data_IF_154057049319
#
_entry.id   IF_154057049319
#
_cell.length_a   1.000
_cell.length_b   1.000
_cell.length_c   1.000
_cell.angle_alpha   90.00
_cell.angle_beta   90.00
_cell.angle_gamma   90.00
#
_symmetry.space_group_name_H-M   'P 1'
#
loop_
_entity.id
_entity.type
_entity.pdbx_description
1 polymer ?
#
# COMPACT_ATOMS: atom_id res chain seq x y z
N UNK A 1 -5.10 5.09 -7.36
CA UNK A 1 -4.62 3.52 -8.15
C UNK A 1 -5.28 2.44 -7.01
N UNK A 2 -5.23 1.48 -7.46
CA UNK A 2 -6.14 0.27 -7.22
C UNK A 2 -4.66 -0.74 -7.32
N UNK A 3 -4.69 -1.67 -6.46
CA UNK A 3 -4.33 -3.04 -6.82
C UNK A 3 -4.92 -3.79 -7.07
N UNK A 4 -4.37 -5.04 -8.20
CA UNK A 4 -5.32 -5.84 -8.68
C UNK A 4 -4.60 -7.37 -9.07
N UNK A 5 -5.54 -8.30 -8.13
CA UNK A 5 -4.76 -9.92 -8.08
C UNK A 5 -4.85 -10.05 -9.45
N UNK A 6 -3.62 -11.02 -10.00
CA UNK A 6 -4.08 -11.51 -11.05
C UNK A 6 -3.39 -12.70 -11.34
N UNK A 7 -4.14 -13.26 -12.12
CA UNK A 7 -3.24 -15.20 -12.24
C UNK A 7 -3.16 -15.01 -13.85
N UNK A 8 -1.96 -15.09 -14.33
CA UNK A 8 -1.51 -15.46 -15.92
C UNK A 8 -1.04 -16.53 -16.13
N UNK A 9 -1.69 -17.40 -16.99
CA UNK A 9 -1.53 -18.58 -17.90
C UNK A 9 -1.29 -18.60 -19.13
N UNK A 10 0.09 -19.28 -19.72
CA UNK A 10 0.61 -19.25 -20.72
C UNK A 10 -0.55 -20.32 -21.95
N UNK A 11 -0.51 -19.60 -22.85
CA UNK A 11 -1.70 -20.15 -23.90
C UNK A 11 -1.40 -21.29 -24.67
N UNK A 12 -0.10 -21.38 -24.56
CA UNK A 12 0.48 -22.99 -25.03
C UNK A 12 0.82 -23.93 -24.21
N UNK A 13 0.55 -23.41 -22.81
CA UNK A 13 -0.04 -24.92 -22.19
C UNK A 13 1.37 -25.55 -21.04
N UNK A 14 2.77 -24.99 -21.68
CA UNK A 14 3.84 -25.36 -21.13
C UNK A 14 4.62 -24.88 -20.00
N UNK A 15 3.94 -24.22 -19.49
CA UNK A 15 4.46 -23.12 -18.70
C UNK A 15 3.40 -23.10 -17.31
N UNK A 16 3.79 -23.61 -15.96
CA UNK A 16 2.84 -23.25 -14.74
C UNK A 16 2.03 -21.48 -14.60
N UNK A 17 1.02 -21.87 -14.69
CA UNK A 17 0.33 -20.66 -14.25
C UNK A 17 0.92 -20.03 -12.95
N UNK A 18 1.17 -18.22 -13.46
CA UNK A 18 1.16 -17.61 -12.22
C UNK A 18 0.79 -16.23 -11.72
N UNK A 19 0.85 -16.24 -10.64
CA UNK A 19 -0.14 -15.51 -9.74
C UNK A 19 0.45 -14.50 -9.00
N UNK A 20 -0.28 -13.25 -8.60
CA UNK A 20 0.74 -12.04 -7.94
C UNK A 20 -0.45 -10.63 -8.09
N UNK A 21 0.08 -10.08 -7.67
CA UNK A 21 -0.52 -8.80 -7.82
C UNK A 21 -0.03 -7.58 -8.30
N UNK A 22 -0.95 -6.67 -8.94
CA UNK A 22 -0.21 -5.25 -9.91
C UNK A 22 -0.82 -4.09 -9.81
N UNK A 23 -0.25 -3.17 -9.68
CA UNK A 23 -0.81 -1.77 -8.79
C UNK A 23 -1.02 -1.21 -10.36
N UNK A 24 -2.16 -0.88 -10.45
CA UNK A 24 -2.50 0.11 -11.90
C UNK A 24 -3.81 1.14 -11.47
N UNK A 25 -4.12 1.86 -12.49
CA UNK A 25 -5.10 2.88 -12.49
C UNK A 25 -6.16 2.63 -12.85
N UNK A 26 -6.16 1.43 -13.90
CA UNK A 26 -7.71 0.51 -13.97
C UNK A 26 -7.36 -0.69 -14.75
N UNK A 27 -8.38 -1.90 -14.47
CA UNK A 27 -7.59 -3.11 -14.59
C UNK A 27 -7.12 -3.30 -16.54
N UNK A 28 -7.72 -2.32 -17.30
CA UNK A 28 -6.83 -2.26 -18.55
C UNK A 28 -5.63 -2.31 -18.67
N UNK A 29 -5.02 -1.29 -17.56
CA UNK A 29 -3.71 -0.99 -17.50
C UNK A 29 -3.29 -2.01 -16.59
N UNK A 30 -3.39 -3.10 -15.72
CA UNK A 30 -2.79 -3.38 -14.88
C UNK A 30 -2.83 -4.90 -15.98
N UNK A 31 -3.65 -5.50 -17.06
CA UNK A 31 -3.82 -6.43 -17.87
C UNK A 31 -2.50 -6.16 -18.99
N UNK A 32 -2.52 -5.02 -19.29
CA UNK A 32 -1.60 -5.12 -20.03
C UNK A 32 -0.14 -4.72 -19.19
N UNK A 33 -0.28 -4.36 -18.51
CA UNK A 33 1.05 -4.46 -17.32
C UNK A 33 1.90 -5.83 -17.25
N UNK A 34 0.72 -6.89 -16.41
CA UNK A 34 0.94 -8.49 -16.91
C UNK A 34 1.29 -8.43 -18.05
N UNK A 35 0.57 -8.61 -18.83
CA UNK A 35 0.97 -9.01 -19.88
C UNK A 35 2.49 -8.69 -20.39
N UNK A 36 3.00 -7.46 -20.21
CA UNK A 36 4.59 -7.24 -20.62
C UNK A 36 5.00 -7.85 -19.77
N UNK A 37 5.10 -8.19 -18.41
CA UNK A 37 5.87 -8.75 -17.66
C UNK A 37 6.49 -10.66 -18.35
N UNK A 38 5.60 -11.14 -19.43
CA UNK A 38 5.95 -12.35 -20.00
C UNK A 38 6.64 -11.95 -21.28
N UNK A 39 7.11 -12.63 -21.58
CA UNK A 39 8.25 -13.15 -22.84
C UNK A 39 7.55 -13.50 -23.81
N UNK A 40 6.17 -14.06 -23.69
CA UNK A 40 5.23 -15.29 -24.28
C UNK A 40 3.53 -14.88 -24.08
N UNK A 41 2.50 -15.29 -25.07
CA UNK A 41 1.12 -15.15 -24.79
C UNK A 41 1.13 -15.90 -22.96
N UNK A 42 -0.10 -15.06 -22.80
CA UNK A 42 -0.40 -15.10 -21.25
C UNK A 42 -1.85 -14.94 -21.43
N UNK A 43 -2.89 -15.75 -21.07
CA UNK A 43 -3.83 -15.10 -20.81
C UNK A 43 -4.11 -14.80 -18.78
N UNK A 44 -4.65 -13.59 -19.31
CA UNK A 44 -4.73 -12.60 -17.93
C UNK A 44 -5.83 -12.65 -17.01
N UNK A 45 -6.12 -13.22 -15.97
CA UNK A 45 -7.54 -13.59 -15.10
C UNK A 45 -7.52 -12.23 -14.23
N UNK A 46 -8.04 -11.48 -13.95
CA UNK A 46 -8.20 -10.19 -12.75
C UNK A 46 -9.27 -10.49 -12.27
N UNK A 47 -8.70 -10.52 -10.69
CA UNK A 47 -9.77 -10.39 -9.68
C UNK A 47 -9.79 -10.07 -8.36
N UNK A 48 -10.83 -9.05 -8.29
CA UNK A 48 -10.15 -8.30 -7.01
C UNK A 48 -9.91 -6.89 -7.35
N UNK A 49 -10.62 -5.68 -6.76
CA UNK A 49 -9.71 -4.27 -6.30
C UNK A 49 -9.69 -3.85 -5.10
N UNK A 50 -8.27 -4.24 -4.73
CA UNK A 50 -7.89 -3.58 -3.77
C UNK A 50 -7.82 -2.06 -4.11
N UNK A 51 -8.94 -1.04 -3.72
CA UNK A 51 -8.38 0.72 -3.58
C UNK A 51 -7.42 0.80 -2.96
N UNK A 52 -6.07 1.05 -3.24
CA UNK A 52 -5.15 1.51 -1.97
C UNK A 52 -5.53 3.07 -2.57
N UNK A 53 -6.18 3.54 -1.28
CA UNK A 53 -6.57 5.08 -1.14
C UNK A 53 -5.13 5.10 -0.55
N UNK A 54 -4.45 6.23 -1.13
CA UNK A 54 -3.32 6.86 -0.60
C UNK A 54 -4.19 7.15 0.80
N UNK A 55 -3.48 6.57 1.81
CA UNK A 55 -3.69 6.78 3.60
C UNK A 55 -3.36 8.29 3.61
N UNK A 56 -4.01 9.17 3.34
CA UNK A 56 -4.14 10.33 4.15
C UNK A 56 -3.29 9.96 5.48
N UNK A 57 -2.63 10.75 5.50
CA UNK A 57 -1.14 10.93 6.73
C UNK A 57 -1.65 10.65 7.29
N UNK A 58 -1.15 9.30 8.34
CA UNK A 58 -1.04 9.99 9.54
C UNK A 58 -0.24 11.16 9.74
N UNK A 59 -0.76 12.95 9.65
CA UNK A 59 -0.93 13.59 10.34
C UNK A 59 -1.13 13.76 11.73
N UNK A 60 0.18 13.14 12.63
CA UNK A 60 -0.09 13.21 13.78
C UNK A 60 0.28 14.65 13.86
N UNK A 61 -0.68 15.35 14.13
CA UNK A 61 -1.23 16.82 14.44
C UNK A 61 -0.38 16.52 15.44
N UNK A 62 0.31 17.61 15.83
CA UNK A 62 1.19 17.85 17.20
C UNK A 62 1.01 18.77 18.29
N UNK A 63 -0.34 19.37 17.83
CA UNK A 63 -0.81 20.79 18.20
C UNK A 63 -2.18 20.75 19.08
N UNK A 64 -2.33 18.96 19.25
CA UNK A 64 -3.54 18.97 20.30
C UNK A 64 -3.98 18.37 21.56
N UNK A 65 -1.74 18.54 22.55
CA UNK A 65 -2.57 18.12 23.43
C UNK A 65 -1.53 19.62 24.55
N UNK A 66 -3.00 20.37 25.15
CA UNK A 66 -2.24 21.81 26.20
C UNK A 66 -1.89 20.30 27.18
N UNK A 67 -0.61 20.17 27.48
CA UNK A 67 0.42 19.79 28.22
C UNK A 67 1.02 20.87 28.78
N UNK A 68 -0.04 21.82 29.48
CA UNK A 68 0.24 22.73 30.53
C UNK A 68 1.47 22.68 30.79
N UNK A 69 2.42 23.53 29.84
CA UNK A 69 4.05 23.05 30.20
C UNK A 69 4.19 23.57 31.68
N UNK A 70 4.51 22.75 32.58
CA UNK A 70 5.73 22.91 33.86
C UNK A 70 6.45 24.35 33.89
N UNK A 71 5.40 25.22 34.79
CA UNK A 71 6.22 26.09 35.63
C UNK A 71 5.92 25.43 36.90
N UNK A 72 6.76 24.86 37.38
CA UNK A 72 6.94 24.42 38.75
C UNK A 72 8.64 25.18 39.52
N UNK A 73 8.05 26.56 39.65
CA UNK A 73 9.08 27.62 40.44
C UNK A 73 9.74 26.60 41.43
N UNK A 74 11.23 27.02 41.04
CA UNK A 74 11.94 27.04 42.51
C UNK A 74 11.04 26.96 44.22
N UNK A 75 11.10 26.21 44.82
CA UNK A 75 11.29 26.37 46.44
C UNK A 75 11.21 24.83 47.15
N UNK A 76 12.37 25.38 48.28
CA UNK A 76 12.45 24.66 49.26
C UNK A 76 13.39 23.63 49.68
N UNK A 77 14.93 23.78 49.78
CA UNK A 77 15.29 23.78 51.20
C UNK A 77 15.29 22.17 51.86
N UNK A 78 16.76 21.85 51.99
CA UNK A 78 17.23 20.73 52.16
C UNK A 78 17.38 20.94 54.40
N UNK A 79 16.70 20.57 55.00
CA UNK A 79 16.67 20.75 56.61
C UNK A 79 17.14 19.41 57.07
N UNK A 80 18.31 19.46 57.42
CA UNK A 80 18.70 18.15 58.69
C UNK A 80 20.09 18.83 59.13
#
# INVERSE_FOLDING_TARGET
>A
MAEFFYVAEAVDGKNAPKSGNVTATSSEAAEKQVKALFAYPVKVSLSGVTVIAPSSEAATDPWGLSIQGTTSIDASTKDD
#
